data_IF_237462120694
#
_entry.id   IF_237462120694
#
_cell.length_a   1.000
_cell.length_b   1.000
_cell.length_c   1.000
_cell.angle_alpha   90.00
_cell.angle_beta   90.00
_cell.angle_gamma   90.00
#
_symmetry.space_group_name_H-M   'P 1'
#
loop_
_entity.id
_entity.type
_entity.pdbx_description
1 polymer ?
#
# COMPACT_ATOMS: atom_id res chain seq x y z
N UNK A 1 28.39 23.06 -13.08
CA UNK A 1 27.44 21.92 -13.05
C UNK A 1 27.95 21.55 -11.48
N UNK A 2 27.69 21.70 -10.14
CA UNK A 2 28.12 20.92 -9.09
C UNK A 2 26.96 19.57 -8.86
N UNK A 3 27.90 18.34 -9.01
CA UNK A 3 27.74 17.53 -8.85
C UNK A 3 27.11 17.11 -7.36
N UNK A 4 26.25 17.42 -7.30
CA UNK A 4 25.57 17.04 -5.63
C UNK A 4 25.52 15.35 -5.69
N UNK A 5 26.14 14.99 -4.85
CA UNK A 5 26.71 13.61 -4.26
C UNK A 5 25.05 13.37 -3.55
N UNK A 6 24.15 12.12 -4.08
CA UNK A 6 23.22 12.38 -3.87
C UNK A 6 23.19 12.08 -2.11
N UNK A 7 21.81 12.85 -1.25
CA UNK A 7 22.13 12.63 0.14
C UNK A 7 21.85 11.03 0.45
N UNK A 8 23.04 11.41 1.93
CA UNK A 8 23.05 10.46 2.32
C UNK A 8 21.19 9.54 3.00
N UNK A 9 21.11 7.80 2.71
CA UNK A 9 20.06 7.83 3.46
C UNK A 9 19.04 8.12 4.34
N UNK A 10 17.75 8.14 4.50
CA UNK A 10 17.12 9.25 5.77
C UNK A 10 17.19 10.45 6.02
N UNK A 11 17.68 11.23 4.88
CA UNK A 11 17.80 12.95 5.02
C UNK A 11 16.71 13.47 4.01
N UNK A 12 16.05 14.64 4.61
CA UNK A 12 15.20 15.37 3.98
C UNK A 12 15.80 15.45 2.27
N UNK A 13 15.03 15.67 1.85
CA UNK A 13 15.76 16.05 0.19
C UNK A 13 14.67 16.66 -0.72
N UNK A 14 15.26 17.98 -1.46
CA UNK A 14 14.63 18.56 -1.96
C UNK A 14 13.92 17.84 -3.13
N UNK A 15 12.01 18.24 -3.74
CA UNK A 15 11.97 17.36 -4.68
C UNK A 15 12.21 18.20 -6.33
N UNK A 16 11.75 17.61 -7.44
CA UNK A 16 11.63 18.77 -8.16
C UNK A 16 10.32 19.56 -8.64
N UNK A 17 9.49 19.24 -7.39
CA UNK A 17 8.37 20.41 -7.82
C UNK A 17 7.40 19.25 -8.39
N UNK A 18 5.69 19.78 -8.53
CA UNK A 18 4.66 18.83 -9.56
C UNK A 18 4.09 19.77 -10.26
N UNK A 19 3.39 18.95 -11.04
CA UNK A 19 2.53 19.70 -12.12
C UNK A 19 0.98 18.95 -11.72
N UNK A 20 -0.16 19.55 -11.28
CA UNK A 20 -1.66 19.00 -10.79
C UNK A 20 -2.45 19.31 -12.10
N UNK A 21 -2.69 18.30 -12.95
CA UNK A 21 -3.84 18.85 -14.34
C UNK A 21 -5.09 18.79 -13.52
N UNK A 22 -6.01 19.63 -13.96
CA UNK A 22 -7.42 19.30 -13.59
C UNK A 22 -8.57 19.79 -15.14
N UNK A 23 -8.88 19.09 -15.77
CA UNK A 23 -9.80 19.36 -17.19
C UNK A 23 -11.22 19.77 -16.64
N UNK A 24 -11.26 20.83 -16.66
CA UNK A 24 -12.88 21.64 -16.29
C UNK A 24 -13.84 20.72 -16.54
N UNK A 25 -14.90 20.06 -16.07
CA UNK A 25 -16.47 19.50 -16.02
C UNK A 25 -17.53 20.76 -16.33
N UNK A 26 -18.01 20.53 -17.06
CA UNK A 26 -19.40 20.98 -17.73
C UNK A 26 -20.24 21.36 -16.03
N UNK A 27 -20.13 20.89 -15.31
CA UNK A 27 -20.95 20.96 -13.79
C UNK A 27 -20.32 22.19 -13.21
N UNK A 28 -19.12 22.84 -13.22
CA UNK A 28 -18.10 23.66 -12.63
C UNK A 28 -17.76 25.14 -13.73
N UNK A 29 -18.38 24.91 -15.08
CA UNK A 29 -18.35 25.75 -15.20
C UNK A 29 -19.07 27.11 -15.35
N UNK A 30 -18.13 28.46 -15.41
CA UNK A 30 -18.85 29.72 -14.67
C UNK A 30 -18.60 29.85 -13.35
N UNK A 31 -17.68 28.73 -12.85
CA UNK A 31 -17.24 28.86 -11.20
C UNK A 31 -16.23 30.02 -11.68
N UNK A 32 -15.70 30.53 -10.19
CA UNK A 32 -14.02 31.31 -10.06
C UNK A 32 -13.24 30.01 -9.81
N UNK A 33 -12.09 30.34 -10.86
CA UNK A 33 -10.66 29.12 -10.46
C UNK A 33 -10.77 29.48 -8.57
N UNK A 34 -10.47 30.22 -7.76
CA UNK A 34 -10.09 30.43 -6.42
C UNK A 34 -11.18 29.42 -5.84
N UNK A 35 -12.48 29.68 -6.42
CA UNK A 35 -13.48 28.89 -5.72
C UNK A 35 -13.85 27.52 -5.50
N UNK A 36 -13.53 26.61 -7.14
CA UNK A 36 -13.27 25.68 -7.30
C UNK A 36 -12.02 25.00 -6.68
N UNK A 37 -10.90 25.68 -6.63
CA UNK A 37 -9.78 25.44 -5.95
C UNK A 37 -9.87 24.72 -4.21
N UNK A 38 -11.01 25.89 -3.99
CA UNK A 38 -11.26 25.70 -1.86
C UNK A 38 -12.48 24.71 -2.15
N UNK A 39 -13.51 24.64 -3.26
CA UNK A 39 -14.42 23.38 -2.91
C UNK A 39 -13.83 22.02 -3.04
N UNK A 40 -12.90 21.72 -3.83
CA UNK A 40 -12.26 20.58 -4.43
C UNK A 40 -11.05 20.01 -3.58
N UNK A 41 -10.82 20.78 -3.32
CA UNK A 41 -9.16 20.70 -2.16
C UNK A 41 -9.33 21.27 -0.96
N UNK A 42 -9.93 20.31 -0.26
CA UNK A 42 -10.06 20.71 1.30
C UNK A 42 -8.73 20.74 1.89
N UNK A 43 -7.40 20.06 1.69
CA UNK A 43 -6.46 20.24 2.26
C UNK A 43 -5.77 21.65 2.23
N UNK A 44 -6.11 22.76 1.53
CA UNK A 44 -5.45 23.94 1.47
C UNK A 44 -6.67 24.74 1.76
N UNK A 45 -6.74 25.95 2.89
CA UNK A 45 -7.24 26.65 3.31
C UNK A 45 -7.36 27.84 1.95
N UNK A 46 -8.44 28.66 1.64
CA UNK A 46 -8.79 29.81 0.66
C UNK A 46 -7.53 30.90 0.89
N UNK A 47 -7.24 31.51 1.93
CA UNK A 47 -5.95 32.02 2.04
C UNK A 47 -4.81 31.40 1.40
N UNK A 48 -4.46 30.14 1.64
CA UNK A 48 -3.01 29.57 1.06
C UNK A 48 -3.51 29.00 -0.85
N UNK A 49 -5.14 29.10 -0.86
CA UNK A 49 -4.98 28.92 -2.62
C UNK A 49 -4.67 30.55 -3.07
N UNK A 50 -5.30 31.49 -2.78
CA UNK A 50 -5.13 33.21 -2.96
C UNK A 50 -3.42 33.11 -2.72
N UNK A 51 -2.56 33.04 -2.40
CA UNK A 51 -1.50 33.40 -2.33
C UNK A 51 -0.71 31.83 -3.56
N UNK A 52 -1.08 31.10 -4.14
CA UNK A 52 -0.66 30.09 -5.42
C UNK A 52 -1.12 31.59 -6.28
N UNK A 53 -2.53 31.72 -6.40
CA UNK A 53 -2.94 32.46 -7.58
C UNK A 53 -1.90 34.06 -7.38
N UNK A 54 -1.32 34.77 -6.69
CA UNK A 54 -0.73 35.52 -6.26
C UNK A 54 0.72 35.22 -6.79
N UNK A 55 1.09 34.14 -6.54
CA UNK A 55 2.70 33.23 -6.89
C UNK A 55 2.68 32.53 -8.46
N UNK A 56 1.27 32.79 -9.70
CA UNK A 56 1.69 32.47 -10.75
C UNK A 56 2.07 31.49 -10.84
N UNK A 57 1.27 30.74 -9.20
CA UNK A 57 1.47 28.76 -9.75
C UNK A 57 0.18 27.93 -10.26
N UNK A 58 -0.72 28.91 -10.66
CA UNK A 58 -1.86 28.21 -11.16
C UNK A 58 -2.19 28.76 -12.34
N UNK A 59 -2.42 27.78 -13.61
CA UNK A 59 -2.46 27.89 -15.03
C UNK A 59 -3.75 27.58 -15.65
N UNK A 60 -4.28 28.45 -16.50
CA UNK A 60 -5.81 27.61 -17.38
C UNK A 60 -4.79 28.18 -18.78
N UNK A 61 -4.90 26.93 -19.45
CA UNK A 61 -4.44 26.72 -20.83
C UNK A 61 -3.13 26.96 -21.05
N UNK A 62 -2.47 26.76 -19.70
CA UNK A 62 -0.94 27.06 -20.16
C UNK A 62 -0.18 28.75 -19.54
N UNK A 63 -1.32 29.83 -19.12
CA UNK A 63 -1.33 31.08 -19.23
C UNK A 63 -1.79 31.26 -17.38
N UNK A 64 -1.00 31.90 -16.81
CA UNK A 64 -1.13 32.45 -15.56
C UNK A 64 -2.66 32.42 -15.26
N UNK A 65 -3.20 32.19 -14.35
CA UNK A 65 -4.99 32.03 -14.32
C UNK A 65 -4.56 33.04 -12.90
N UNK A 66 -5.62 34.20 -12.62
CA UNK A 66 -6.35 34.93 -12.14
C UNK A 66 -7.32 34.34 -10.99
N UNK A 67 -7.28 34.72 -9.25
CA UNK A 67 -8.61 33.94 -8.96
C UNK A 67 -9.46 34.30 -9.38
N UNK A 68 -10.35 35.50 -9.97
CA UNK A 68 -11.20 35.46 -10.27
C UNK A 68 -11.82 35.40 -11.96
N UNK A 69 -10.91 34.47 -12.45
CA UNK A 69 -11.40 33.92 -14.01
C UNK A 69 -12.03 32.67 -13.74
N UNK A 70 -13.22 33.02 -14.77
CA UNK A 70 -14.57 32.05 -14.77
C UNK A 70 -13.92 31.47 -16.09
N UNK A 71 -13.73 29.79 -14.59
CA UNK A 71 -13.38 28.40 -15.91
C UNK A 71 -14.90 28.31 -16.91
N UNK A 72 -13.86 27.50 -17.64
CA UNK A 72 -14.92 27.21 -18.83
C UNK A 72 -15.09 26.01 -19.24
N UNK A 73 -15.71 25.35 -19.38
CA UNK A 73 -16.18 23.16 -19.69
C UNK A 73 -14.58 23.11 -20.66
N UNK A 74 -14.36 21.97 -20.52
CA UNK A 74 -12.98 21.51 -21.02
C UNK A 74 -11.88 22.44 -21.39
N UNK A 75 -11.60 23.27 -20.28
CA UNK A 75 -10.53 24.21 -20.46
C UNK A 75 -9.38 23.04 -19.43
N UNK A 76 -7.55 23.40 -19.72
CA UNK A 76 -6.83 23.16 -18.81
C UNK A 76 -6.52 23.66 -17.70
N UNK A 77 -6.71 23.07 -16.07
CA UNK A 77 -6.46 24.43 -15.26
C UNK A 77 -5.04 23.38 -14.99
N UNK A 78 -3.93 23.93 -13.79
CA UNK A 78 -2.86 23.28 -13.64
C UNK A 78 -2.73 23.95 -12.26
N UNK A 79 -2.21 23.61 -11.45
CA UNK A 79 -1.29 23.54 -10.33
C UNK A 79 -0.18 23.52 -9.97
N UNK A 80 0.92 24.46 -10.41
CA UNK A 80 2.35 24.10 -10.44
C UNK A 80 2.84 24.31 -9.34
N UNK A 81 3.58 22.98 -8.57
CA UNK A 81 3.45 23.39 -6.79
C UNK A 81 5.08 23.30 -7.09
N UNK A 82 5.78 24.26 -6.71
CA UNK A 82 7.08 24.37 -6.59
C UNK A 82 7.92 22.91 -5.95
N UNK A 83 9.44 23.43 -6.24
CA UNK A 83 10.18 22.28 -5.46
C UNK A 83 10.30 22.51 -3.83
N UNK A 84 9.60 21.58 -3.02
CA UNK A 84 9.69 21.33 -1.53
C UNK A 84 10.86 19.86 -0.69
N UNK A 85 10.76 20.74 0.45
CA UNK A 85 11.94 19.76 1.24
C UNK A 85 11.16 17.97 1.43
N UNK A 86 11.12 16.88 1.20
CA UNK A 86 10.38 16.11 1.50
C UNK A 86 11.04 15.18 2.89
N UNK A 87 10.13 14.73 3.38
CA UNK A 87 10.72 13.87 4.87
C UNK A 87 12.13 13.40 4.37
N UNK A 88 12.24 12.93 5.62
CA UNK A 88 13.38 12.03 5.89
C UNK A 88 12.54 10.58 5.45
N UNK A 89 13.18 9.55 4.54
CA UNK A 89 12.17 7.82 4.08
C UNK A 89 14.15 7.28 3.89
N UNK A 90 13.82 5.92 4.45
CA UNK A 90 14.56 5.24 4.05
C UNK A 90 14.57 4.67 2.63
N UNK A 91 15.76 5.05 1.46
CA UNK A 91 16.25 4.53 0.58
C UNK A 91 16.38 3.46 -0.35
N UNK A 92 16.94 1.97 1.09
CA UNK A 92 17.05 1.42 0.92
C UNK A 92 16.23 0.00 0.39
N UNK A 93 16.15 -0.93 -0.36
CA UNK A 93 14.96 -1.64 -0.66
C UNK A 93 15.92 -3.30 -0.78
N UNK A 94 15.99 -4.83 -0.62
CA UNK A 94 16.45 -5.50 -0.63
C UNK A 94 15.36 -6.44 -2.23
N UNK A 95 16.42 -6.57 -3.36
CA UNK A 95 15.81 -7.08 -4.28
C UNK A 95 15.45 -8.86 -3.88
N UNK A 96 14.33 -9.25 -4.03
CA UNK A 96 13.83 -10.34 -3.81
C UNK A 96 14.01 -11.58 -5.08
N UNK A 97 13.71 -10.61 -5.66
CA UNK A 97 13.65 -12.05 -7.26
C UNK A 97 13.29 -10.73 -9.11
N UNK A 98 13.94 -11.27 -9.54
CA UNK A 98 14.09 -10.30 -11.00
C UNK A 98 13.65 -11.33 -12.24
N UNK A 99 13.36 -11.07 -12.76
CA UNK A 99 13.05 -11.58 -14.18
C UNK A 99 12.49 -10.81 -15.75
N UNK A 100 12.40 -11.27 -16.88
CA UNK A 100 11.79 -10.05 -17.74
C UNK A 100 10.34 -9.37 -17.48
N UNK A 101 9.58 -9.96 -16.93
CA UNK A 101 8.25 -9.79 -16.64
C UNK A 101 7.84 -9.26 -15.37
N UNK A 102 8.57 -9.08 -14.68
CA UNK A 102 8.42 -9.00 -12.98
C UNK A 102 9.64 -8.22 -11.85
N UNK A 103 9.38 -7.91 -11.11
CA UNK A 103 10.65 -7.59 -9.68
C UNK A 103 9.97 -7.86 -8.42
N UNK A 104 10.42 -8.70 -7.54
CA UNK A 104 9.86 -8.22 -6.26
C UNK A 104 10.82 -7.41 -5.36
N UNK A 105 10.76 -7.10 -4.71
CA UNK A 105 11.43 -5.96 -3.69
C UNK A 105 10.96 -6.29 -2.49
N UNK A 106 12.12 -5.87 -1.40
CA UNK A 106 11.48 -5.78 0.52
C UNK A 106 11.29 -4.48 0.64
N UNK A 107 10.47 -3.66 0.82
CA UNK A 107 10.25 -2.20 1.12
C UNK A 107 10.48 -2.35 2.81
N UNK A 108 11.16 -1.59 2.92
CA UNK A 108 11.28 -0.93 4.55
C UNK A 108 10.25 -0.31 4.78
N UNK A 109 9.57 -0.33 6.18
CA UNK A 109 8.93 0.45 7.05
C UNK A 109 9.38 2.04 6.66
N UNK A 110 8.47 3.02 6.93
CA UNK A 110 8.64 4.14 6.20
C UNK A 110 8.44 4.71 4.92
N UNK A 111 9.01 4.11 4.34
CA UNK A 111 9.03 4.25 2.59
C UNK A 111 7.59 4.12 1.90
N UNK A 112 7.18 5.67 1.53
CA UNK A 112 5.79 5.44 0.78
C UNK A 112 6.22 4.90 -0.24
N UNK A 113 5.10 4.21 -0.89
CA UNK A 113 4.79 2.95 -2.45
C UNK A 113 4.93 3.68 -3.51
N UNK A 114 4.17 4.72 -3.47
CA UNK A 114 3.64 5.91 -4.24
C UNK A 114 3.41 7.67 -4.19
N UNK A 115 3.61 8.62 -4.89
CA UNK A 115 3.46 9.92 -4.17
C UNK A 115 2.14 9.92 -3.41
N UNK A 116 2.64 10.26 -2.90
CA UNK A 116 1.04 10.84 -1.91
C UNK A 116 1.80 12.02 -0.58
N UNK A 117 1.14 12.54 -0.20
CA UNK A 117 1.07 13.54 0.78
C UNK A 117 2.40 14.56 0.27
N UNK A 118 3.04 14.46 1.37
CA UNK A 118 4.96 15.18 1.04
C UNK A 118 5.58 14.21 0.63
N UNK A 119 5.54 13.06 -0.01
CA UNK A 119 6.65 12.43 -0.57
C UNK A 119 6.40 12.21 -2.05
N UNK A 120 7.09 12.85 -3.02
CA UNK A 120 7.09 12.73 -4.40
C UNK A 120 8.17 11.84 -4.86
N UNK A 121 9.03 12.02 -4.59
CA UNK A 121 10.71 11.35 -4.89
C UNK A 121 11.12 10.38 -3.82
N UNK A 122 10.83 10.31 -2.88
CA UNK A 122 11.13 9.94 -1.74
C UNK A 122 9.96 8.57 -1.48
N UNK A 123 10.10 7.98 -2.80
CA UNK A 123 8.87 6.64 -2.95
C UNK A 123 9.52 5.34 -3.15
N UNK A 124 9.41 4.36 -2.95
CA UNK A 124 9.74 3.02 -3.64
C UNK A 124 9.53 2.64 -4.80
N UNK A 125 8.40 3.59 -5.77
CA UNK A 125 8.53 3.99 -7.43
C UNK A 125 10.03 4.56 -7.97
N UNK A 126 10.17 5.40 -6.98
CA UNK A 126 11.26 6.58 -7.45
C UNK A 126 12.14 5.73 -6.88
N UNK A 127 12.73 5.09 -6.22
CA UNK A 127 13.52 4.52 -5.82
C UNK A 127 13.68 2.86 -6.69
N UNK A 128 13.35 2.19 -6.97
CA UNK A 128 12.92 0.92 -8.14
C UNK A 128 13.68 1.42 -9.27
N UNK A 129 12.65 2.64 -9.96
CA UNK A 129 13.04 3.24 -11.35
C UNK A 129 14.33 3.69 -11.28
N UNK A 130 15.30 4.22 -10.18
CA UNK A 130 16.57 4.73 -10.36
C UNK A 130 17.68 3.92 -10.74
N UNK A 131 17.39 2.63 -9.94
CA UNK A 131 18.29 1.31 -10.07
C UNK A 131 17.25 0.44 -10.04
N UNK A 132 16.32 0.15 -11.07
CA UNK A 132 16.07 -1.27 -11.96
C UNK A 132 15.65 -0.91 -13.40
N UNK A 133 15.10 0.59 -13.89
CA UNK A 133 14.69 0.87 -14.46
C UNK A 133 13.19 1.78 -14.45
N UNK A 134 13.38 2.34 -15.41
CA UNK A 134 12.48 3.60 -15.94
C UNK A 134 10.96 3.20 -15.85
N UNK A 135 10.77 2.17 -16.48
CA UNK A 135 9.11 1.47 -17.28
C UNK A 135 8.86 0.54 -15.88
N UNK A 136 9.62 0.51 -14.60
CA UNK A 136 8.56 -0.26 -13.60
C UNK A 136 7.57 0.63 -13.14
N UNK A 137 6.26 -0.69 -12.68
CA UNK A 137 5.56 -0.36 -12.41
C UNK A 137 4.56 -1.26 -10.76
N UNK A 138 4.23 -0.37 -9.80
CA UNK A 138 4.08 -1.46 -8.91
C UNK A 138 2.53 -2.12 -9.30
N UNK A 139 2.55 -3.26 -8.65
CA UNK A 139 1.10 -4.54 -8.93
C UNK A 139 -0.09 -3.56 -8.21
N UNK A 140 0.84 -3.69 -6.67
CA UNK A 140 0.03 -3.09 -5.41
C UNK A 140 1.12 -2.67 -4.60
N UNK A 141 0.35 -1.70 -3.87
CA UNK A 141 0.79 -1.03 -2.78
C UNK A 141 0.96 -1.53 -0.90
N UNK A 142 1.62 -1.33 -0.03
CA UNK A 142 1.72 -0.94 1.02
C UNK A 142 1.36 0.29 1.92
N UNK A 143 1.06 0.14 2.98
CA UNK A 143 1.01 1.35 3.79
C UNK A 143 2.43 1.41 3.96
N UNK A 144 2.54 3.11 3.98
CA UNK A 144 4.00 3.81 4.40
C UNK A 144 4.41 2.51 5.51
N UNK A 145 4.28 2.52 6.85
CA UNK A 145 4.38 2.11 7.73
C UNK A 145 4.31 0.28 7.68
N UNK A 146 4.14 -0.16 6.26
CA UNK A 146 4.55 -1.49 6.00
C UNK A 146 5.28 -2.12 5.72
N UNK A 147 5.80 -3.03 6.29
CA UNK A 147 7.36 -3.55 5.09
C UNK A 147 6.88 -4.79 4.47
N UNK A 148 7.72 -4.95 3.81
CA UNK A 148 7.93 -6.05 2.98
C UNK A 148 7.49 -6.34 1.53
N UNK A 149 6.92 -6.94 0.74
CA UNK A 149 7.02 -7.67 -0.43
C UNK A 149 5.88 -6.44 -0.98
N UNK A 150 6.70 -5.92 -2.13
CA UNK A 150 5.56 -5.70 -3.59
C UNK A 150 6.53 -5.82 -4.63
N UNK A 151 5.77 -5.90 -5.79
CA UNK A 151 5.72 -6.61 -6.87
C UNK A 151 5.69 -5.24 -8.00
N UNK A 152 6.64 -5.33 -8.62
CA UNK A 152 6.84 -4.30 -9.72
C UNK A 152 6.40 -5.04 -11.51
N UNK A 153 5.73 -4.78 -11.94
CA UNK A 153 5.70 -5.51 -13.72
C UNK A 153 6.64 -4.62 -14.33
N UNK A 154 7.44 -5.36 -15.25
CA UNK A 154 8.46 -4.56 -16.46
C UNK A 154 7.56 -4.26 -18.06
N UNK A 155 6.57 -5.10 -18.12
CA UNK A 155 5.92 -4.41 -19.20
C UNK A 155 4.39 -4.24 -19.09
N UNK A 156 3.97 -3.27 -20.21
CA UNK A 156 2.49 -3.41 -20.09
C UNK A 156 1.61 -4.83 -20.15
N UNK A 157 2.22 -5.55 -20.67
CA UNK A 157 1.63 -7.14 -20.42
C UNK A 157 2.07 -7.54 -19.33
N UNK A 158 2.51 -7.51 -18.61
CA UNK A 158 2.61 -8.16 -17.45
C UNK A 158 1.82 -7.05 -16.42
N UNK A 159 1.95 -5.94 -16.45
CA UNK A 159 1.15 -5.07 -15.48
C UNK A 159 -0.20 -5.47 -15.86
N UNK A 160 -0.79 -5.70 -17.24
CA UNK A 160 -2.25 -5.95 -17.02
C UNK A 160 -2.35 -7.17 -16.65
N UNK A 161 -1.79 -8.30 -16.41
CA UNK A 161 -1.89 -9.59 -16.10
C UNK A 161 -1.80 -9.75 -14.81
N UNK A 162 -1.15 -9.55 -13.89
CA UNK A 162 -0.77 -9.46 -12.74
C UNK A 162 -1.85 -7.83 -12.13
N UNK A 163 -2.55 -6.95 -12.99
CA UNK A 163 -3.42 -6.34 -12.30
C UNK A 163 -5.15 -7.06 -11.80
N UNK A 164 -5.06 -7.97 -13.18
CA UNK A 164 -6.38 -8.70 -13.71
C UNK A 164 -6.24 -9.39 -12.08
N UNK A 165 -5.23 -10.16 -12.35
CA UNK A 165 -5.16 -11.27 -11.48
C UNK A 165 -5.30 -10.85 -9.92
N UNK A 166 -5.19 -9.65 -9.35
CA UNK A 166 -4.96 -9.04 -8.15
C UNK A 166 -6.88 -8.84 -7.98
N UNK A 167 -6.94 -8.29 -8.91
CA UNK A 167 -8.90 -7.46 -9.28
C UNK A 167 -9.61 -9.00 -9.20
N UNK A 168 -9.02 -10.04 -9.27
CA UNK A 168 -9.83 -11.47 -9.54
C UNK A 168 -9.85 -12.26 -8.26
N UNK A 169 -8.91 -11.52 -7.21
CA UNK A 169 -8.87 -11.67 -6.36
C UNK A 169 -8.10 -13.49 -6.23
N UNK A 170 -6.75 -13.48 -7.11
CA UNK A 170 -6.50 -14.73 -7.51
C UNK A 170 -4.77 -14.86 -7.20
N UNK A 171 -4.72 -13.99 -6.43
CA UNK A 171 -3.30 -13.76 -6.21
C UNK A 171 -3.58 -13.50 -4.43
N UNK A 172 -2.90 -14.52 -3.64
CA UNK A 172 -2.41 -14.91 -2.50
C UNK A 172 -1.50 -14.41 -1.59
N UNK A 173 -2.29 -13.51 -0.40
CA UNK A 173 -1.11 -12.57 0.09
C UNK A 173 -1.15 -12.86 1.62
N UNK A 174 -0.01 -13.09 2.30
CA UNK A 174 0.18 -13.61 3.60
C UNK A 174 1.04 -12.40 4.58
N UNK A 175 0.26 -11.81 5.16
CA UNK A 175 1.24 -11.05 6.42
C UNK A 175 1.30 -11.62 8.10
N UNK A 176 2.47 -10.97 8.11
CA UNK A 176 2.94 -11.73 9.57
C UNK A 176 2.55 -9.83 10.87
N UNK A 177 1.98 -10.04 11.80
CA UNK A 177 1.31 -8.99 12.41
C UNK A 177 1.62 -9.33 13.68
N UNK A 178 2.24 -8.23 14.98
CA UNK A 178 1.72 -8.09 16.15
C UNK A 178 0.98 -7.41 16.98
N UNK A 179 -0.39 -8.08 17.47
CA UNK A 179 -1.28 -7.90 17.91
C UNK A 179 -1.18 -7.52 19.54
N UNK A 180 -2.26 -6.49 20.25
CA UNK A 180 -1.99 -6.93 21.27
C UNK A 180 -3.25 -7.73 21.98
N UNK A 181 -2.87 -8.45 22.58
CA UNK A 181 -3.91 -9.31 23.73
C UNK A 181 -3.49 -10.22 23.11
N UNK A 182 -3.66 -11.66 24.46
CA UNK A 182 -3.53 -12.94 24.29
C UNK A 182 -4.52 -14.00 24.02
N UNK A 183 -5.67 -13.32 23.94
CA UNK A 183 -7.25 -14.27 24.06
C UNK A 183 -7.39 -14.55 23.37
N UNK A 184 -6.75 -14.91 21.67
CA UNK A 184 -7.09 -14.99 20.52
C UNK A 184 -7.13 -16.38 20.62
N UNK A 185 -8.48 -16.71 19.71
CA UNK A 185 -9.01 -18.29 18.75
C UNK A 185 -7.52 -18.50 17.88
N UNK A 186 -7.14 -19.81 18.02
CA UNK A 186 -6.08 -20.35 16.72
C UNK A 186 -6.00 -20.08 15.85
N UNK A 187 -6.99 -19.74 15.24
CA UNK A 187 -6.91 -19.32 14.01
C UNK A 187 -8.85 -18.80 13.98
N UNK A 188 -9.60 -17.82 12.94
CA UNK A 188 -10.64 -17.02 12.97
C UNK A 188 -10.54 -16.32 11.73
N UNK A 189 -11.87 -16.24 11.35
CA UNK A 189 -11.94 -14.96 10.34
C UNK A 189 -13.00 -13.34 10.29
N UNK A 190 -12.07 -12.64 10.11
CA UNK A 190 -12.92 -11.04 9.78
C UNK A 190 -13.76 -11.05 8.73
N UNK A 191 -14.89 -10.73 8.85
CA UNK A 191 -15.96 -10.16 7.30
C UNK A 191 -16.31 -8.84 7.94
N UNK A 192 -15.59 -7.38 7.67
CA UNK A 192 -15.96 -6.55 7.70
C UNK A 192 -16.48 -5.59 6.44
N UNK A 193 -16.90 -5.06 6.36
CA UNK A 193 -17.46 -3.53 5.22
C UNK A 193 -16.01 -2.62 5.39
N UNK A 194 -15.49 -2.38 4.52
CA UNK A 194 -14.49 -0.89 4.57
C UNK A 194 -14.90 0.23 3.63
N UNK A 195 -15.32 1.16 4.30
CA UNK A 195 -15.38 2.38 3.52
C UNK A 195 -15.45 3.69 3.96
N UNK A 196 -15.25 5.00 3.26
CA UNK A 196 -14.67 5.98 4.05
C UNK A 196 -15.79 6.83 4.55
N UNK A 197 -15.07 7.22 6.12
CA UNK A 197 -15.56 7.90 7.23
C UNK A 197 -15.15 9.23 7.61
N UNK A 198 -15.75 10.37 7.58
CA UNK A 198 -15.35 11.85 7.26
C UNK A 198 -14.47 11.65 8.89
N UNK A 199 -13.11 12.90 8.17
CA UNK A 199 -11.89 13.33 9.03
C UNK A 199 -11.37 13.83 9.13
N UNK A 200 -11.08 14.96 10.72
CA UNK A 200 -10.99 16.13 10.87
C UNK A 200 -9.44 16.09 9.98
N UNK A 201 -9.58 17.28 8.98
CA UNK A 201 -7.82 17.95 8.37
C UNK A 201 -7.45 17.31 6.98
N UNK A 202 -8.45 15.85 6.57
CA UNK A 202 -7.73 15.17 5.18
C UNK A 202 -9.57 14.69 4.82
N UNK A 203 -10.61 15.60 5.05
CA UNK A 203 -11.64 14.91 4.61
C UNK A 203 -12.55 13.33 5.32
N UNK A 204 -11.56 12.55 4.86
CA UNK A 204 -12.04 11.13 5.12
C UNK A 204 -10.68 10.39 5.38
N UNK A 205 -11.28 9.38 6.07
CA UNK A 205 -10.02 7.85 6.19
C UNK A 205 -10.80 6.75 5.86
N UNK A 206 -10.57 5.59 5.65
CA UNK A 206 -11.21 4.21 5.34
C UNK A 206 -11.36 3.66 7.04
N UNK A 207 -12.70 2.95 7.01
CA UNK A 207 -13.06 2.44 8.74
C UNK A 207 -14.08 1.22 8.77
N UNK A 208 -14.25 0.69 9.74
CA UNK A 208 -14.59 -0.36 9.27
C UNK A 208 -16.57 0.86 9.17
N UNK A 209 -17.27 0.01 8.08
CA UNK A 209 -18.92 0.25 8.24
C UNK A 209 -19.77 -0.48 7.53
N UNK A 210 -20.87 -0.60 7.89
CA UNK A 210 -21.60 -2.58 7.29
C UNK A 210 -21.78 -1.60 5.68
N UNK A 211 -22.10 -0.88 5.48
CA UNK A 211 -22.13 -0.39 4.12
C UNK A 211 -20.96 -0.60 3.11
N UNK A 212 -19.96 -0.87 3.86
CA UNK A 212 -18.68 -0.95 2.92
C UNK A 212 -18.59 -1.76 1.87
N UNK A 213 -17.06 -1.64 1.12
CA UNK A 213 -17.68 -3.12 0.30
C UNK A 213 -16.56 -4.08 1.08
N UNK A 214 -17.30 -5.31 0.94
CA UNK A 214 -17.18 -6.10 1.33
C UNK A 214 -15.87 -6.20 1.41
N UNK A 215 -15.05 -7.17 2.56
CA UNK A 215 -13.34 -7.27 2.77
C UNK A 215 -13.28 -8.77 3.80
N UNK A 216 -12.57 -9.51 3.63
CA UNK A 216 -12.47 -10.66 4.39
C UNK A 216 -11.09 -10.85 4.77
N UNK A 217 -10.31 -11.13 6.19
CA UNK A 217 -9.36 -11.45 6.71
C UNK A 217 -9.20 -12.63 7.32
N UNK A 218 -8.46 -14.16 7.25
CA UNK A 218 -8.12 -14.87 7.61
C UNK A 218 -7.11 -15.02 8.88
N UNK A 219 -7.16 -15.41 10.36
CA UNK A 219 -6.08 -14.93 10.87
C UNK A 219 -5.98 -16.02 11.54
N UNK A 220 -4.54 -16.57 11.84
CA UNK A 220 -4.02 -17.77 12.45
C UNK A 220 -2.73 -17.34 13.27
N UNK A 221 -2.96 -17.49 14.59
CA UNK A 221 -2.51 -17.35 15.62
C UNK A 221 -0.51 -18.38 15.40
N UNK A 222 0.29 -17.34 15.28
CA UNK A 222 1.70 -17.79 15.77
C UNK A 222 1.97 -18.07 16.54
N UNK A 223 1.88 -17.50 17.86
CA UNK A 223 3.07 -17.22 19.03
C UNK A 223 1.86 -16.03 20.22
N UNK A 224 1.72 -16.70 21.06
CA UNK A 224 1.16 -15.96 22.43
C UNK A 224 2.44 -15.49 23.08
N UNK A 225 2.44 -14.69 23.51
CA UNK A 225 3.78 -13.83 24.08
C UNK A 225 2.96 -13.11 25.41
N UNK A 226 2.04 -14.06 26.60
CA UNK A 226 1.77 -12.95 27.70
C UNK A 226 2.67 -12.44 28.35
N UNK A 227 3.28 -12.47 28.44
CA UNK A 227 4.36 -11.22 29.39
C UNK A 227 4.63 -10.12 28.66
N UNK A 228 4.29 -9.77 27.83
CA UNK A 228 4.28 -8.47 26.54
C UNK A 228 2.49 -8.03 26.23
N UNK A 229 1.52 -8.94 26.82
CA UNK A 229 0.26 -9.30 26.32
C UNK A 229 0.04 -8.69 24.91
N UNK A 230 0.91 -9.45 24.09
CA UNK A 230 0.97 -9.49 22.64
C UNK A 230 1.02 -10.94 22.08
N UNK A 231 0.21 -10.94 20.53
CA UNK A 231 0.48 -12.35 19.94
C UNK A 231 0.81 -11.81 18.66
N UNK A 232 1.75 -12.66 18.33
CA UNK A 232 2.36 -12.85 16.64
C UNK A 232 1.26 -13.83 15.65
N UNK A 233 0.84 -13.01 14.59
CA UNK A 233 -0.17 -13.52 13.79
C UNK A 233 0.24 -13.70 12.62
N UNK A 234 -0.67 -14.59 11.72
CA UNK A 234 -0.11 -14.61 10.20
C UNK A 234 -1.80 -13.94 10.20
N UNK A 235 -1.92 -13.27 8.92
CA UNK A 235 -3.23 -12.87 8.12
C UNK A 235 -2.88 -12.84 7.30
N UNK A 236 -4.38 -14.28 6.10
CA UNK A 236 -4.29 -14.11 4.87
C UNK A 236 -5.39 -13.19 4.25
N UNK A 237 -5.71 -12.40 3.10
CA UNK A 237 -6.17 -11.21 2.75
C UNK A 237 -6.49 -11.68 1.42
N UNK A 238 -7.70 -12.46 1.08
CA UNK A 238 -8.30 -12.48 -0.49
C UNK A 238 -8.45 -11.18 -1.12
N UNK A 239 -9.24 -10.17 -0.45
CA UNK A 239 -9.63 -8.61 -0.78
C UNK A 239 -8.30 -7.56 -0.31
N UNK A 240 -7.79 -6.51 -1.16
CA UNK A 240 -6.93 -5.45 -0.91
C UNK A 240 -7.83 -4.38 -0.85
N UNK A 241 -8.43 -3.76 0.44
CA UNK A 241 -8.93 -2.61 1.12
C UNK A 241 -7.86 -1.57 1.44
N UNK A 242 -8.01 -0.25 1.40
CA UNK A 242 -7.15 0.18 2.11
C UNK A 242 -6.99 -0.20 3.99
N UNK A 243 -5.76 -0.21 4.45
CA UNK A 243 -5.87 -0.53 5.41
C UNK A 243 -6.53 -1.65 6.32
N UNK A 244 -6.83 -2.54 5.81
CA UNK A 244 -7.64 -3.84 6.05
C UNK A 244 -7.36 -4.35 7.26
N UNK A 245 -6.13 -4.65 7.19
CA UNK A 245 -5.38 -5.71 7.86
C UNK A 245 -5.85 -5.20 9.75
N UNK A 246 -5.32 -4.16 9.42
CA UNK A 246 -4.89 -2.87 10.62
C UNK A 246 -7.03 -2.74 11.12
N UNK A 247 -7.34 -2.12 10.58
CA UNK A 247 -9.16 -2.13 10.56
C UNK A 247 -9.54 -3.54 10.78
N UNK A 248 -9.23 -4.39 10.03
CA UNK A 248 -10.06 -5.75 10.50
C UNK A 248 -9.66 -6.11 12.40
N UNK A 249 -8.18 -6.35 12.49
CA UNK A 249 -7.63 -6.43 13.57
C UNK A 249 -8.21 -5.79 14.47
N UNK A 250 -8.05 -4.66 14.35
CA UNK A 250 -8.98 -3.50 15.78
C UNK A 250 -10.85 -4.16 15.33
N UNK A 251 -11.48 -4.36 14.32
CA UNK A 251 -12.64 -4.51 14.64
C UNK A 251 -12.81 -6.03 15.73
N UNK A 252 -12.11 -7.09 15.06
CA UNK A 252 -11.55 -7.95 16.21
C UNK A 252 -11.32 -7.93 17.76
N UNK A 253 -11.15 -6.26 17.81
CA UNK A 253 -10.35 -6.01 19.54
C UNK A 253 -9.25 -6.48 19.87
N UNK A 254 -8.20 -6.89 18.80
CA UNK A 254 -6.77 -7.22 18.71
C UNK A 254 -6.11 -6.41 17.80
N UNK A 255 -6.06 -4.81 18.12
CA UNK A 255 -5.46 -3.65 17.18
C UNK A 255 -3.77 -3.86 17.29
N UNK A 256 -3.48 -3.86 15.87
CA UNK A 256 -1.84 -3.70 15.84
C UNK A 256 -0.94 -3.62 17.14
N UNK A 257 -0.26 -3.87 17.84
CA UNK A 257 0.85 -3.35 18.70
C UNK A 257 1.35 -2.00 17.67
N UNK A 258 1.20 -0.93 18.28
CA UNK A 258 1.65 0.32 17.84
C UNK A 258 1.24 1.08 17.12
N UNK A 259 -0.43 0.66 16.76
CA UNK A 259 -1.43 1.14 16.19
C UNK A 259 -1.71 2.50 16.21
N UNK A 260 -1.60 3.78 15.72
CA UNK A 260 -1.32 5.06 15.82
C UNK A 260 -3.00 5.49 16.01
N UNK A 261 -3.48 4.67 14.27
CA UNK A 261 -4.99 5.45 13.99
C UNK A 261 -6.58 4.92 14.32
N UNK A 262 -6.10 3.53 14.22
CA UNK A 262 -7.65 2.62 14.11
C UNK A 262 -7.18 2.21 16.18
N UNK A 263 -8.35 2.34 16.82
CA UNK A 263 -9.08 1.26 17.85
C UNK A 263 -9.80 0.25 17.72
N UNK A 264 -10.25 -0.18 19.12
CA UNK A 264 -11.27 -1.57 19.27
C UNK A 264 -12.44 -0.47 18.12
N UNK A 265 -13.18 -1.65 17.17
CA UNK A 265 -14.15 -1.83 16.71
C UNK A 265 -13.91 -0.83 14.90
N UNK A 266 -12.41 -1.00 15.34
CA UNK A 266 -11.94 -0.56 13.71
C UNK A 266 -12.29 0.75 12.96
N UNK A 267 -13.10 2.00 13.96
CA UNK A 267 -12.78 3.44 13.43
C UNK A 267 -11.19 4.16 13.83
N UNK A 268 -11.19 5.25 13.39
CA UNK A 268 -10.33 6.14 13.51
C UNK A 268 -10.29 6.64 15.33
N UNK A 269 -9.68 6.87 16.09
CA UNK A 269 -9.48 7.71 17.11
C UNK A 269 -9.99 8.86 16.93
N UNK A 270 -10.98 9.74 17.02
CA UNK A 270 -12.02 10.91 17.20
C UNK A 270 -11.54 11.53 18.36
N UNK A 271 -10.82 11.33 19.17
CA UNK A 271 -10.40 12.27 20.57
C UNK A 271 -8.98 13.19 19.67
N UNK A 272 -9.51 14.60 19.78
CA UNK A 272 -8.27 15.20 19.56
C UNK A 272 -7.26 14.97 21.20
N UNK A 273 -6.32 14.53 20.51
CA UNK A 273 -5.43 14.58 22.13
C UNK A 273 -5.11 15.82 22.76
N UNK A 274 -5.67 15.80 23.75
CA UNK A 274 -4.72 17.73 24.23
C UNK A 274 -3.64 17.52 24.32
N UNK A 275 -2.68 17.22 23.81
CA UNK A 275 -1.52 17.74 23.23
C UNK A 275 -1.10 16.65 22.06
N UNK A 276 -1.02 17.12 20.65
CA UNK A 276 -0.67 16.34 19.79
C UNK A 276 -0.87 16.85 18.12
N UNK A 277 -0.69 16.20 17.36
CA UNK A 277 -1.34 16.19 16.38
C UNK A 277 -2.29 15.20 16.11
N UNK A 278 -3.54 15.52 15.16
CA UNK A 278 -4.45 14.30 14.72
C UNK A 278 -3.87 12.82 14.38
N UNK A 279 -3.91 11.87 14.68
CA UNK A 279 -3.45 10.73 13.81
C UNK A 279 -3.90 10.55 11.76
N UNK A 280 -2.74 10.26 11.29
CA UNK A 280 -2.49 10.07 10.01
C UNK A 280 -2.99 8.72 9.97
N UNK A 281 -3.43 8.61 8.06
CA UNK A 281 -3.42 7.22 7.73
C UNK A 281 -1.83 6.60 7.33
N UNK A 282 -1.03 8.03 6.89
CA UNK A 282 0.39 7.29 6.92
C UNK A 282 1.28 7.51 8.18
N UNK A 283 0.83 7.80 9.30
CA UNK A 283 1.40 7.29 10.75
C UNK A 283 1.83 6.16 10.92
N UNK A 284 3.31 6.01 11.75
CA UNK A 284 3.79 4.59 11.56
C UNK A 284 4.23 4.03 12.98
N UNK A 285 4.37 3.42 13.84
CA UNK A 285 4.77 2.98 14.87
C UNK A 285 4.03 0.87 14.74
N UNK A 286 2.81 0.85 14.15
CA UNK A 286 2.88 -0.52 14.38
C UNK A 286 3.56 -1.50 13.73
N UNK A 287 3.39 -2.49 13.72
CA UNK A 287 3.87 -4.17 13.14
C UNK A 287 3.15 -4.58 12.46
N UNK A 288 3.60 -4.43 10.77
CA UNK A 288 3.06 -5.09 9.57
C UNK A 288 3.84 -5.40 8.67
N UNK A 289 4.06 -6.78 8.29
CA UNK A 289 4.69 -6.99 7.19
C UNK A 289 4.17 -7.35 6.09
N UNK A 290 4.56 -7.33 4.93
CA UNK A 290 4.03 -8.70 3.61
C UNK A 290 5.18 -9.34 3.32
N UNK A 291 4.88 -10.87 3.88
CA UNK A 291 5.83 -12.04 4.10
C UNK A 291 5.88 -12.36 2.83
N UNK A 292 4.31 -12.61 2.39
CA UNK A 292 4.03 -13.63 1.19
C UNK A 292 3.27 -13.61 0.04
N UNK A 293 3.50 -13.25 -1.53
CA UNK A 293 2.64 -13.62 -2.70
C UNK A 293 2.59 -14.48 -2.98
N UNK A 294 1.69 -15.38 -3.41
CA UNK A 294 1.50 -16.22 -4.51
C UNK A 294 0.65 -15.94 -5.67
N UNK A 295 1.47 -16.44 -7.00
CA UNK A 295 0.21 -15.66 -7.75
C UNK A 295 0.94 -16.58 -9.19
N UNK A 296 -0.14 -16.61 -10.62
CA UNK A 296 0.15 -17.23 -11.70
C UNK A 296 0.82 -16.01 -12.42
N UNK A 297 2.23 -17.06 -12.90
CA UNK A 297 3.47 -16.03 -13.54
C UNK A 297 2.86 -15.16 -15.01
N UNK A 298 3.25 -13.98 -15.36
CA UNK A 298 2.73 -13.34 -16.45
C UNK A 298 3.19 -14.45 -18.11
N UNK A 299 4.29 -15.04 -17.76
CA UNK A 299 4.41 -15.72 -19.21
C UNK A 299 3.52 -17.13 -19.06
N UNK A 300 3.12 -17.39 -17.85
CA UNK A 300 2.62 -18.67 -17.46
C UNK A 300 1.01 -18.75 -18.30
N UNK A 301 0.63 -17.33 -18.55
CA UNK A 301 -0.83 -17.10 -18.86
C UNK A 301 -0.73 -17.43 -20.70
N UNK A 302 0.35 -16.78 -21.33
CA UNK A 302 0.50 -17.16 -22.63
C UNK A 302 0.08 -18.44 -23.30
N UNK A 303 0.46 -19.46 -22.59
CA UNK A 303 0.03 -20.76 -23.15
C UNK A 303 -1.41 -21.35 -22.75
N UNK A 304 -1.94 -20.49 -22.31
CA UNK A 304 -3.19 -20.76 -22.18
C UNK A 304 -4.17 -20.26 -23.34
N UNK A 305 -3.90 -19.11 -23.72
CA UNK A 305 -4.20 -18.71 -24.98
C UNK A 305 -4.04 -18.93 -26.07
N UNK A 306 -2.83 -19.64 -26.08
CA UNK A 306 -2.57 -19.87 -27.87
C UNK A 306 -2.95 -21.45 -28.22
N UNK A 307 -3.43 -21.68 -27.36
CA UNK A 307 -4.12 -22.96 -27.68
C UNK A 307 -5.86 -23.34 -28.08
N UNK A 308 -6.35 -22.16 -28.09
CA UNK A 308 -7.80 -21.83 -28.85
C UNK A 308 -7.59 -21.13 -30.20
N UNK A 309 -7.55 -21.78 -30.83
CA UNK A 309 -8.12 -21.80 -32.57
C UNK A 309 -8.33 -23.49 -32.92
N UNK A 310 -9.26 -23.77 -32.19
CA UNK A 310 -9.85 -24.78 -32.97
C UNK A 310 -11.12 -25.36 -32.08
N UNK A 311 -12.33 -25.70 -32.48
CA UNK A 311 -13.21 -26.24 -31.76
C UNK A 311 -14.07 -25.74 -29.94
N UNK A 312 -14.80 -24.75 -29.88
CA UNK A 312 -15.35 -23.67 -29.63
C UNK A 312 -16.71 -24.94 -29.25
N UNK A 313 -16.96 -25.60 -28.00
CA UNK A 313 -17.92 -25.85 -27.28
C UNK A 313 -18.00 -26.60 -26.07
N UNK A 314 -18.20 -26.25 -25.08
CA UNK A 314 -18.28 -26.60 -23.72
C UNK A 314 -17.43 -27.31 -22.64
N UNK A 315 -16.73 -26.36 -22.27
CA UNK A 315 -15.57 -26.85 -20.98
C UNK A 315 -15.41 -25.49 -20.13
N UNK A 316 -16.36 -25.36 -19.15
CA UNK A 316 -16.01 -24.52 -18.32
C UNK A 316 -14.38 -24.93 -17.69
N UNK A 317 -14.12 -23.93 -17.19
CA UNK A 317 -12.36 -23.99 -17.36
C UNK A 317 -12.67 -23.70 -15.48
N UNK A 318 -12.43 -24.64 -15.05
CA UNK A 318 -11.95 -24.79 -13.74
C UNK A 318 -10.95 -24.18 -13.76
N UNK A 319 -10.68 -22.88 -12.81
CA UNK A 319 -9.53 -22.09 -12.53
C UNK A 319 -8.91 -23.09 -11.25
N UNK A 320 -7.66 -23.97 -11.61
CA UNK A 320 -7.03 -24.98 -10.45
C UNK A 320 -6.79 -24.21 -9.62
N UNK A 321 -7.33 -23.94 -8.16
CA UNK A 321 -6.67 -23.84 -7.28
C UNK A 321 -5.61 -23.95 -6.86
N UNK A 322 -4.71 -22.53 -6.12
CA UNK A 322 -3.47 -22.72 -6.07
C UNK A 322 -3.03 -23.75 -5.30
N UNK A 323 -1.40 -24.30 -5.29
CA UNK A 323 -1.05 -25.07 -4.55
C UNK A 323 -1.45 -25.16 -3.14
N UNK A 324 -2.16 -26.14 -2.35
CA UNK A 324 -2.20 -26.41 -1.14
C UNK A 324 -0.99 -26.26 -0.25
N UNK A 325 -0.79 -25.04 0.27
CA UNK A 325 0.19 -25.33 1.56
C UNK A 325 0.57 -26.18 2.20
N UNK A 326 1.51 -27.22 1.88
CA UNK A 326 1.56 -28.26 2.68
C UNK A 326 1.24 -28.27 4.41
N UNK A 327 0.34 -27.99 5.22
CA UNK A 327 0.52 -27.80 6.16
C UNK A 327 0.88 -28.51 7.29
N UNK A 328 1.81 -29.57 6.85
CA UNK A 328 2.68 -30.65 7.35
C UNK A 328 4.48 -29.96 7.35
N UNK A 329 4.82 -28.59 6.83
CA UNK A 329 5.69 -28.56 6.70
C UNK A 329 6.17 -27.39 7.66
N UNK A 330 5.51 -26.83 8.65
CA UNK A 330 5.62 -25.73 9.87
C UNK A 330 6.58 -26.64 11.18
N UNK A 331 7.87 -26.91 10.56
CA UNK A 331 8.63 -27.10 11.68
C UNK A 331 9.32 -25.41 11.40
N UNK A 332 9.40 -25.46 12.72
CA UNK A 332 10.16 -23.68 12.73
C UNK A 332 11.54 -23.63 12.67
N UNK A 333 11.74 -22.99 10.59
CA UNK A 333 12.86 -23.28 10.21
C UNK A 333 12.75 -21.66 10.44
N UNK A 334 13.46 -21.01 11.62
CA UNK A 334 13.88 -19.35 12.00
C UNK A 334 14.55 -18.94 10.99
N UNK A 335 16.10 -19.50 9.89
CA UNK A 335 16.46 -18.86 9.31
C UNK A 335 16.56 -19.00 7.89
N UNK A 336 15.22 -19.58 7.11
CA UNK A 336 15.09 -19.81 5.72
C UNK A 336 15.20 -18.27 4.86
N UNK A 337 16.27 -18.30 3.93
CA UNK A 337 16.26 -17.20 3.17
C UNK A 337 15.32 -16.75 2.63
N UNK A 338 15.01 -15.42 2.02
CA UNK A 338 13.86 -14.95 0.92
C UNK A 338 14.16 -16.12 -0.33
N UNK A 339 12.60 -17.01 -0.19
CA UNK A 339 12.44 -17.88 -1.18
C UNK A 339 11.97 -17.49 -2.25
N UNK A 340 11.78 -17.72 -4.06
CA UNK A 340 11.52 -17.68 -5.01
C UNK A 340 11.03 -19.46 -5.38
N UNK A 341 9.92 -19.87 -5.21
CA UNK A 341 9.68 -21.15 -6.17
C UNK A 341 8.19 -21.15 -7.08
N UNK A 342 8.65 -21.32 -8.30
CA UNK A 342 7.71 -21.64 -9.33
C UNK A 342 7.17 -23.00 -9.56
N UNK A 343 5.96 -23.52 -9.67
CA UNK A 343 5.44 -24.33 -9.28
C UNK A 343 4.07 -25.28 -10.23
N UNK A 344 4.17 -25.49 -11.01
CA UNK A 344 2.85 -25.51 -12.87
C UNK A 344 2.18 -23.71 -12.77
N UNK A 345 2.97 -23.22 -13.31
CA UNK A 345 3.27 -21.98 -13.46
C UNK A 345 2.17 -21.22 -12.53
N UNK A 346 2.37 -21.08 -10.64
CA UNK A 346 2.12 -20.89 -9.69
C UNK A 346 3.56 -20.32 -9.45
N UNK A 347 3.95 -19.02 -8.98
CA UNK A 347 4.98 -18.39 -8.37
C UNK A 347 4.59 -17.79 -7.24
N UNK A 348 5.22 -18.16 -6.08
CA UNK A 348 5.75 -17.76 -4.56
C UNK A 348 6.60 -17.21 -4.38
N UNK A 349 6.82 -15.71 -3.92
CA UNK A 349 7.86 -15.01 -3.35
C UNK A 349 7.73 -15.07 -1.65
N UNK A 350 8.87 -15.29 -1.21
CA UNK A 350 8.73 -14.52 0.30
C UNK A 350 9.77 -13.86 0.35
N UNK A 351 9.44 -13.05 1.73
CA UNK A 351 10.16 -12.25 2.51
C UNK A 351 10.19 -12.38 3.75
N UNK A 352 11.65 -12.88 4.23
CA UNK A 352 12.01 -12.98 5.65
C UNK A 352 11.53 -11.93 6.37
N UNK A 353 10.33 -11.42 7.72
CA UNK A 353 9.63 -10.48 8.48
C UNK A 353 11.10 -10.18 9.49
N UNK A 354 11.04 -8.71 9.64
CA UNK A 354 12.10 -8.22 10.62
C UNK A 354 11.96 -9.15 11.93
N UNK A 355 13.02 -9.10 12.74
CA UNK A 355 13.33 -9.90 14.04
C UNK A 355 11.73 -9.65 15.20
N UNK A 356 10.91 -8.53 15.41
CA UNK A 356 9.96 -8.64 16.05
C UNK A 356 8.65 -9.48 15.82
N UNK A 357 8.94 -9.72 14.40
CA UNK A 357 7.40 -10.38 13.63
C UNK A 357 8.12 -11.59 13.59
N UNK A 358 9.18 -12.13 13.85
CA UNK A 358 9.71 -13.45 14.25
C UNK A 358 9.43 -14.51 15.30
N UNK A 359 8.72 -15.92 15.58
CA UNK A 359 8.76 -16.25 16.53
C UNK A 359 10.25 -16.43 17.54
N UNK A 360 9.77 -16.28 18.78
CA UNK A 360 10.67 -16.34 19.82
C UNK A 360 11.46 -17.78 19.69
N UNK A 361 13.23 -17.87 19.38
CA UNK A 361 13.55 -19.07 19.59
C UNK A 361 13.67 -19.95 21.13
N UNK A 362 12.69 -20.61 21.19
CA UNK A 362 13.03 -21.95 22.41
C UNK A 362 14.48 -21.80 22.41
N UNK A 363 15.33 -21.49 22.45
CA UNK A 363 16.34 -22.11 23.18
C UNK A 363 16.33 -23.46 24.19
N UNK A 364 16.71 -24.57 23.46
CA UNK A 364 16.28 -25.93 24.03
C UNK A 364 16.86 -25.97 24.94
N UNK A 365 16.13 -26.27 26.51
CA UNK A 365 16.90 -26.75 28.05
C UNK A 365 17.16 -27.94 27.77
N UNK A 366 18.61 -27.59 27.35
CA UNK A 366 19.22 -29.48 27.81
C UNK A 366 18.72 -29.62 29.86
N UNK A 367 18.10 -29.87 29.68
CA UNK A 367 17.82 -30.68 30.95
C UNK A 367 18.75 -31.87 31.18
N UNK A 368 19.90 -31.42 31.58
CA UNK A 368 20.67 -31.90 32.36
C UNK A 368 20.59 -32.70 33.64
#
# INVERSE_FOLDING_TARGET
>A
MTDSLPPADGQPRWNSGWVYPDRISISVAGQKALDFYVEHYAHSDRSVWLERFEQGQIQLDGNVCEAGTLLTAGAGLSYHRPAWQEPAAPRDFRLLYEDDDLVAVDKPSGLQVLPAAQFLENTLLDVVRERLGADLAPVHRLGRGTSGLVLFARSARARRSLSMALSAGQMKKTYRALVQGVDLAEQFTIEQGIGPVDYPGIGYVHAAVDDGKPSCSHVRVVESRPDAGETLVEVEIPTGRPHQIRIHLAVAGYPLVGEPLYRSGGRPAQDTPAVGAVPLPGDMGYHLHSMRVSFRHPSAQVDDDAGDTEDAIGRSATVGDPPSTDEDRLSADEDRPDMCEERDGWMTVECTPPPILRPSTHGGHQTG
#
